data_IF_877212225095
#
_entry.id   IF_877212225095
#
_cell.length_a   1.000
_cell.length_b   1.000
_cell.length_c   1.000
_cell.angle_alpha   90.00
_cell.angle_beta   90.00
_cell.angle_gamma   90.00
#
_symmetry.space_group_name_H-M   'P 1'
#
loop_
_entity.id
_entity.type
_entity.pdbx_description
1 polymer ?
#
# COMPACT_ATOMS: atom_id res chain seq x y z
N UNK A 1 19.15 0.64 4.50
CA UNK A 1 17.83 1.65 5.26
C UNK A 1 17.59 3.18 3.98
N UNK A 2 16.52 2.91 3.56
CA UNK A 2 15.78 4.07 2.08
C UNK A 2 14.63 4.67 3.24
N UNK A 3 14.81 5.89 2.51
CA UNK A 3 13.94 6.87 3.16
C UNK A 3 12.74 7.24 2.31
N UNK A 4 11.27 7.30 2.47
CA UNK A 4 10.54 8.24 1.15
C UNK A 4 10.07 9.23 1.74
N UNK A 5 9.51 9.89 1.12
CA UNK A 5 8.42 11.08 1.93
C UNK A 5 7.28 10.55 0.75
N UNK A 6 6.15 10.59 1.49
CA UNK A 6 4.61 10.42 0.77
C UNK A 6 3.34 11.50 1.52
N UNK A 7 2.43 11.95 0.42
CA UNK A 7 1.50 12.72 1.03
C UNK A 7 0.71 11.91 0.80
N UNK A 8 -0.22 11.52 1.66
CA UNK A 8 -1.75 11.05 2.10
C UNK A 8 -3.33 12.03 2.32
N UNK A 9 -3.67 11.79 1.95
CA UNK A 9 -5.37 12.60 2.21
C UNK A 9 -5.97 11.77 3.65
N UNK A 10 -5.82 12.58 4.19
CA UNK A 10 -6.78 12.51 5.77
C UNK A 10 -7.70 13.86 5.94
N UNK A 11 -8.78 13.06 6.02
CA UNK A 11 -10.09 13.62 6.64
C UNK A 11 -9.90 14.82 8.18
N UNK A 12 -10.62 15.81 7.94
CA UNK A 12 -10.81 16.82 8.88
C UNK A 12 -10.71 16.35 10.43
N UNK A 13 -11.31 14.99 10.29
CA UNK A 13 -11.78 13.64 11.90
C UNK A 13 -10.35 13.11 12.08
N UNK A 14 -9.19 13.21 11.28
CA UNK A 14 -7.91 12.54 11.60
C UNK A 14 -7.40 11.12 10.81
N UNK A 15 -8.87 11.02 10.07
CA UNK A 15 -9.37 9.38 9.44
C UNK A 15 -8.56 9.40 8.31
N UNK A 16 -7.06 8.72 7.94
CA UNK A 16 -6.55 8.70 6.81
C UNK A 16 -7.56 8.10 5.41
N UNK A 17 -7.81 8.44 4.69
CA UNK A 17 -8.69 7.48 3.23
C UNK A 17 -7.90 7.19 2.13
N UNK A 18 -8.24 6.40 1.22
CA UNK A 18 -7.66 6.03 0.38
C UNK A 18 -8.45 7.26 -0.81
N UNK A 19 -8.24 6.59 -2.29
CA UNK A 19 -8.36 7.80 -3.53
C UNK A 19 -9.58 7.84 -3.78
N UNK A 20 -10.73 6.76 -3.21
CA UNK A 20 -11.93 6.34 -3.41
C UNK A 20 -12.63 7.31 -2.19
N UNK A 21 -12.19 7.63 -1.17
CA UNK A 21 -11.98 8.72 0.11
C UNK A 21 -12.55 8.05 0.75
N UNK A 22 -12.66 6.37 1.08
CA UNK A 22 -12.44 5.74 2.17
C UNK A 22 -11.87 5.18 3.16
N UNK A 23 -12.29 5.51 4.27
CA UNK A 23 -11.54 5.03 5.67
C UNK A 23 -10.42 3.89 4.92
N UNK A 24 -9.09 3.91 5.59
CA UNK A 24 -8.13 3.28 5.61
C UNK A 24 -7.34 3.08 7.13
N UNK A 25 -6.83 1.44 7.30
CA UNK A 25 -6.39 0.99 8.23
C UNK A 25 -4.97 1.77 8.46
N UNK A 26 -4.17 1.28 7.21
CA UNK A 26 -2.21 1.25 6.84
C UNK A 26 -2.63 2.93 6.21
N UNK A 27 -1.38 3.57 6.99
CA UNK A 27 -1.34 4.43 6.10
C UNK A 27 -0.58 4.20 4.43
N UNK A 28 0.01 2.94 4.10
CA UNK A 28 0.45 2.69 3.01
C UNK A 28 -0.72 2.44 1.80
N UNK A 29 -1.93 1.88 2.41
CA UNK A 29 -2.98 2.31 1.64
C UNK A 29 -3.71 3.70 1.07
N UNK A 30 -3.08 4.74 2.03
CA UNK A 30 -3.60 6.31 1.73
C UNK A 30 -2.27 6.53 1.10
N UNK A 31 -0.90 6.09 1.10
CA UNK A 31 0.07 6.53 0.36
C UNK A 31 0.17 6.49 -0.97
N UNK A 32 0.01 8.16 -1.52
CA UNK A 32 -0.25 7.88 -3.11
C UNK A 32 0.49 9.13 -4.05
N UNK A 33 0.34 10.21 -3.30
CA UNK A 33 1.05 11.54 -3.94
C UNK A 33 2.84 11.44 -3.13
N UNK A 34 3.79 11.85 -4.21
CA UNK A 34 4.89 12.34 -4.28
C UNK A 34 4.83 13.55 -3.80
N UNK A 35 4.03 14.56 -3.67
CA UNK A 35 4.35 15.74 -3.54
C UNK A 35 3.13 16.21 -3.60
N UNK A 36 2.88 17.93 -3.13
CA UNK A 36 1.97 18.51 -2.69
C UNK A 36 0.93 18.66 -4.26
N UNK A 37 1.07 19.46 -5.21
CA UNK A 37 0.78 19.63 -6.31
C UNK A 37 -0.14 18.38 -7.40
N UNK A 38 1.06 17.12 -7.12
CA UNK A 38 -0.36 15.98 -7.52
C UNK A 38 -1.44 15.64 -6.55
N UNK A 39 -1.34 16.51 -5.26
CA UNK A 39 -2.32 16.17 -4.50
C UNK A 39 -3.51 16.62 -5.19
N UNK A 40 -2.64 18.24 -4.76
CA UNK A 40 -3.71 19.34 -5.36
C UNK A 40 -4.22 18.95 -6.29
N UNK A 41 -3.67 18.33 -7.38
CA UNK A 41 -4.12 18.36 -8.96
C UNK A 41 -5.15 16.68 -8.78
N UNK A 42 -5.55 16.33 -7.75
CA UNK A 42 -6.36 14.81 -7.44
C UNK A 42 -7.18 15.55 -6.76
N UNK A 43 -6.96 16.30 -6.06
CA UNK A 43 -7.91 16.68 -4.94
C UNK A 43 -8.92 17.61 -5.10
N UNK A 44 -9.21 18.59 -6.41
CA UNK A 44 -9.55 19.36 -7.27
C UNK A 44 -9.80 18.97 -8.71
N UNK A 45 -9.21 17.95 -8.71
CA UNK A 45 -9.77 17.21 -9.65
C UNK A 45 -11.00 16.91 -10.62
N UNK A 46 -11.31 16.59 -11.61
CA UNK A 46 -12.50 15.57 -11.65
C UNK A 46 -13.39 14.55 -11.17
N UNK A 47 -12.21 13.41 -10.76
CA UNK A 47 -12.57 12.96 -9.76
C UNK A 47 -11.85 13.00 -8.27
N UNK A 48 -11.67 14.46 -8.14
CA UNK A 48 -12.46 14.74 -6.42
C UNK A 48 -13.42 14.83 -5.62
N UNK A 49 -13.29 14.84 -4.25
CA UNK A 49 -14.04 14.80 -3.56
C UNK A 49 -15.45 15.82 -3.89
N UNK A 50 -16.89 15.39 -3.42
CA UNK A 50 -17.72 16.87 -3.38
C UNK A 50 -17.77 18.32 -2.63
N UNK A 51 -16.74 17.67 -1.30
CA UNK A 51 -16.55 18.70 -0.45
C UNK A 51 -14.88 18.77 -0.10
N UNK A 52 -14.23 19.37 -0.69
CA UNK A 52 -12.55 19.05 -0.44
C UNK A 52 -12.19 19.65 0.85
N UNK A 53 -12.82 20.84 1.84
CA UNK A 53 -12.74 20.96 2.80
C UNK A 53 -12.63 20.06 3.82
N UNK A 54 -13.22 18.91 3.39
CA UNK A 54 -13.11 18.16 4.49
C UNK A 54 -11.94 17.08 4.23
N UNK A 55 -10.91 17.77 3.95
CA UNK A 55 -9.85 16.54 3.19
C UNK A 55 -8.60 17.52 3.53
N UNK A 56 -7.54 16.83 4.58
CA UNK A 56 -6.18 17.79 4.30
C UNK A 56 -4.98 16.82 3.90
N UNK A 57 -4.16 17.36 3.12
CA UNK A 57 -2.83 16.61 3.36
C UNK A 57 -1.86 16.54 4.12
N UNK A 58 -1.28 15.06 4.08
CA UNK A 58 -0.81 15.06 5.13
C UNK A 58 0.80 14.01 4.46
N UNK A 59 1.89 15.07 5.45
CA UNK A 59 3.30 14.41 4.71
C UNK A 59 3.33 13.07 6.12
N UNK A 60 3.97 11.86 5.51
CA UNK A 60 4.35 11.23 6.26
C UNK A 60 5.83 10.44 5.66
N UNK A 61 6.20 9.93 6.40
CA UNK A 61 7.64 9.35 6.35
C UNK A 61 8.08 7.65 6.05
N UNK A 62 8.07 7.30 5.30
CA UNK A 62 8.27 5.66 4.98
C UNK A 62 9.64 5.49 4.94
N UNK A 63 9.89 4.62 5.12
CA UNK A 63 11.24 3.48 5.92
C UNK A 63 11.19 2.46 5.51
N UNK A 64 11.96 1.85 4.80
CA UNK A 64 12.78 0.63 4.01
C UNK A 64 14.13 0.06 4.88
N UNK A 65 13.32 -1.58 4.67
CA UNK A 65 14.70 -2.14 5.73
C UNK A 65 14.53 -3.47 4.72
N UNK A 66 15.43 -3.57 4.01
CA UNK A 66 16.21 -5.18 3.55
C UNK A 66 16.08 -5.97 4.52
N UNK A 67 15.04 -7.54 4.38
CA UNK A 67 14.83 -8.44 5.52
C UNK A 67 15.64 -9.48 4.55
N UNK A 68 17.13 -10.15 5.17
CA UNK A 68 17.44 -11.33 4.80
C UNK A 68 16.90 -12.22 5.06
N UNK A 69 15.87 -13.10 4.10
CA UNK A 69 15.28 -14.22 3.71
C UNK A 69 15.99 -15.02 2.71
N UNK A 70 16.89 -15.82 4.19
CA UNK A 70 17.34 -16.99 3.43
C UNK A 70 16.56 -18.36 3.12
N UNK A 71 15.89 -17.90 1.90
CA UNK A 71 15.15 -18.86 1.07
C UNK A 71 15.69 -20.48 1.74
N UNK A 72 15.54 -20.57 2.64
CA UNK A 72 15.73 -22.15 2.49
C UNK A 72 14.35 -23.12 1.56
N UNK A 73 14.54 -23.26 0.56
CA UNK A 73 14.13 -23.92 -0.77
C UNK A 73 14.03 -25.83 -0.10
N UNK A 74 13.10 -25.95 0.31
CA UNK A 74 12.73 -27.24 0.96
C UNK A 74 12.34 -28.03 -0.56
N UNK A 75 13.54 -28.80 -0.86
CA UNK A 75 13.67 -29.49 -1.65
C UNK A 75 11.96 -30.95 -1.51
N UNK A 76 11.11 -30.49 -1.99
CA UNK A 76 10.52 -32.20 -1.92
C UNK A 76 10.54 -32.98 -2.58
N UNK A 77 11.64 -33.82 -1.66
CA UNK A 77 11.80 -35.14 -3.13
C UNK A 77 10.32 -35.93 -2.94
N UNK A 78 9.91 -35.88 -4.15
CA UNK A 78 8.49 -36.31 -4.99
C UNK A 78 8.56 -37.70 -4.54
N UNK A 79 8.47 -39.12 -3.41
CA UNK A 79 8.62 -39.84 -3.57
C UNK A 79 8.11 -40.67 -4.66
N UNK A 80 8.54 -41.34 -5.70
CA UNK A 80 7.75 -41.88 -6.72
C UNK A 80 7.13 -43.21 -6.38
N UNK A 81 5.96 -42.69 -6.53
CA UNK A 81 5.06 -43.88 -5.84
C UNK A 81 4.75 -44.84 -6.90
N UNK A 82 5.57 -45.68 -7.21
CA UNK A 82 5.55 -47.24 -7.78
C UNK A 82 4.32 -47.96 -7.70
N UNK A 83 3.10 -47.53 -8.53
CA UNK A 83 1.87 -48.26 -8.22
C UNK A 83 2.07 -49.53 -9.06
N UNK A 84 2.73 -50.87 -9.07
CA UNK A 84 2.55 -52.26 -9.76
C UNK A 84 1.77 -52.74 -8.82
N UNK A 85 0.60 -53.18 -9.93
CA UNK A 85 -0.55 -54.35 -9.69
C UNK A 85 -1.08 -54.31 -10.89
N UNK A 86 -1.72 -54.89 -12.13
CA UNK A 86 -1.65 -56.26 -11.93
C UNK A 86 -3.21 -57.45 -12.08
N UNK A 87 -3.30 -57.30 -13.05
CA UNK A 87 -4.30 -57.91 -14.13
C UNK A 87 -4.31 -57.55 -15.60
#
# INVERSE_FOLDING_TARGET
>A
MEVKHRIIIKRTDGVPVNLHYEPVKSLSAAARFNDIDAYNTFINGYYGPTNTELYKPQKIKITYEEEEDDVQQVGVDIQDIGGSSGL
#
